data_IF_129923298381
#
_entry.id   IF_129923298381
#
_cell.length_a   1.000
_cell.length_b   1.000
_cell.length_c   1.000
_cell.angle_alpha   90.00
_cell.angle_beta   90.00
_cell.angle_gamma   90.00
#
_symmetry.space_group_name_H-M   'P 1'
#
loop_
_entity.id
_entity.type
_entity.pdbx_description
1 polymer ?
#
# COMPACT_ATOMS: atom_id res chain seq x y z
N UNK A 1 -0.71 -1.26 -10.49
CA UNK A 1 -0.60 -2.72 -10.31
C UNK A 1 -1.79 -3.45 -9.55
N UNK A 2 -2.53 -4.66 -10.39
CA UNK A 2 -3.19 -5.39 -9.85
C UNK A 2 -3.01 -6.88 -10.43
N UNK A 3 -2.93 -7.74 -9.12
CA UNK A 3 -2.68 -9.00 -9.07
C UNK A 3 -3.43 -10.01 -9.92
N UNK A 4 -4.68 -10.07 -10.11
CA UNK A 4 -5.77 -10.75 -10.46
C UNK A 4 -5.50 -10.37 -12.10
N UNK A 5 -4.97 -11.44 -12.85
CA UNK A 5 -5.15 -10.91 -14.38
C UNK A 5 -6.91 -11.10 -15.27
N UNK A 6 -7.42 -11.32 -14.47
CA UNK A 6 -9.33 -11.22 -14.74
C UNK A 6 -9.43 -10.03 -14.75
N UNK A 7 -8.96 -9.24 -13.77
CA UNK A 7 -9.50 -7.91 -14.00
C UNK A 7 -8.61 -6.99 -15.25
N UNK A 8 -7.52 -7.96 -15.78
CA UNK A 8 -7.23 -7.05 -16.57
C UNK A 8 -8.33 -7.22 -17.96
N UNK A 9 -9.29 -7.66 -18.84
CA UNK A 9 -10.12 -7.74 -20.06
C UNK A 9 -10.75 -6.29 -19.66
N UNK A 10 -11.52 -6.21 -17.83
CA UNK A 10 -12.28 -5.72 -17.76
C UNK A 10 -12.31 -3.98 -17.55
N UNK A 11 -10.63 -4.04 -16.67
CA UNK A 11 -10.04 -2.39 -16.30
C UNK A 11 -9.39 -1.87 -17.36
N UNK A 12 -8.51 -2.78 -18.41
CA UNK A 12 -7.58 -1.86 -19.21
C UNK A 12 -8.87 -1.24 -20.60
N UNK A 13 -9.70 -2.17 -20.91
CA UNK A 13 -10.35 -0.87 -22.17
C UNK A 13 -11.16 0.47 -21.52
N UNK A 14 -11.67 0.53 -20.36
CA UNK A 14 -11.99 1.95 -19.47
C UNK A 14 -10.92 2.66 -19.57
N UNK A 15 -9.29 2.52 -19.18
CA UNK A 15 -8.24 2.83 -19.06
C UNK A 15 -7.90 3.19 -20.06
N UNK A 16 -7.89 2.57 -21.30
CA UNK A 16 -7.45 2.80 -22.63
C UNK A 16 -8.01 3.77 -23.31
N UNK A 17 -9.21 3.84 -22.89
CA UNK A 17 -10.54 4.62 -23.76
C UNK A 17 -10.85 6.02 -22.32
N UNK A 18 -9.81 6.26 -21.47
CA UNK A 18 -10.41 7.32 -20.54
C UNK A 18 -9.61 8.87 -21.46
N UNK A 19 -10.09 9.72 -21.18
CA UNK A 19 -9.15 11.15 -21.22
C UNK A 19 -7.97 11.36 -20.75
N UNK A 20 -7.43 10.60 -19.41
CA UNK A 20 -5.87 10.06 -19.58
C UNK A 20 -5.56 9.09 -19.60
N UNK A 21 -6.29 8.58 -20.90
CA UNK A 21 -4.89 7.68 -21.08
C UNK A 21 -3.57 7.76 -21.19
N UNK A 22 -3.07 8.57 -21.75
CA UNK A 22 -1.51 9.03 -21.58
C UNK A 22 -0.76 9.10 -20.58
N UNK A 23 -1.51 9.32 -19.08
CA UNK A 23 -1.20 9.29 -17.80
C UNK A 23 -0.90 8.32 -17.01
N UNK A 24 -1.90 7.17 -17.57
CA UNK A 24 -2.06 5.51 -17.10
C UNK A 24 -1.35 4.91 -18.06
N UNK A 25 -0.35 4.02 -16.39
CA UNK A 25 0.17 2.86 -17.19
C UNK A 25 0.08 2.17 -15.86
N UNK A 26 -1.02 0.98 -16.46
CA UNK A 26 -1.51 -0.27 -15.77
C UNK A 26 -0.57 -1.66 -16.00
N UNK A 27 -0.33 -1.94 -14.96
CA UNK A 27 0.49 -3.14 -14.86
C UNK A 27 -0.23 -4.79 -14.14
N UNK A 28 -0.20 -5.63 -15.09
CA UNK A 28 -0.88 -6.89 -14.20
C UNK A 28 0.54 -7.93 -13.89
N UNK A 29 0.43 -8.22 -12.37
CA UNK A 29 0.86 -9.04 -11.69
C UNK A 29 1.49 -8.33 -10.24
N UNK A 30 2.67 -9.31 -9.62
CA UNK A 30 2.78 -8.99 -8.04
C UNK A 30 3.83 -7.28 -8.00
N UNK A 31 3.48 -6.35 -7.69
CA UNK A 31 3.86 -5.55 -7.25
C UNK A 31 5.13 -5.21 -7.07
N UNK A 32 5.51 -6.16 -5.72
CA UNK A 32 6.77 -6.51 -5.05
C UNK A 32 8.19 -7.36 -6.23
N UNK A 33 7.08 -7.53 -7.57
CA UNK A 33 8.58 -8.22 -8.51
C UNK A 33 8.43 -7.53 -9.52
N UNK A 34 7.01 -6.67 -10.03
CA UNK A 34 7.12 -5.68 -11.29
C UNK A 34 7.82 -4.53 -11.02
N UNK A 35 7.46 -3.53 -9.59
CA UNK A 35 8.08 -2.39 -8.92
C UNK A 35 10.10 -2.44 -9.31
N UNK A 36 10.96 -3.85 -8.22
CA UNK A 36 12.01 -3.61 -8.63
C UNK A 36 12.51 -3.65 -9.74
N UNK A 37 11.74 -4.11 -10.71
CA UNK A 37 12.07 -3.99 -12.22
C UNK A 37 12.21 -2.80 -13.48
N UNK A 38 11.14 -1.91 -12.32
CA UNK A 38 10.58 -0.35 -13.32
C UNK A 38 11.69 0.81 -12.51
N UNK A 39 12.34 1.65 -13.52
CA UNK A 39 12.80 2.66 -13.34
C UNK A 39 11.61 3.72 -12.90
N UNK A 40 11.15 3.86 -11.81
CA UNK A 40 10.34 4.68 -11.73
C UNK A 40 11.02 5.15 -9.76
N UNK A 41 10.47 6.11 -9.50
CA UNK A 41 10.31 6.83 -8.37
C UNK A 41 8.85 7.66 -8.02
N UNK A 42 8.81 7.77 -7.36
CA UNK A 42 7.23 8.12 -6.39
C UNK A 42 7.21 9.21 -5.94
N UNK A 43 6.32 10.24 -6.13
CA UNK A 43 5.71 11.38 -5.10
C UNK A 43 4.61 10.80 -4.73
N UNK A 44 3.98 10.04 -4.95
CA UNK A 44 2.37 9.24 -3.76
C UNK A 44 2.62 8.08 -3.86
N UNK A 45 2.66 7.14 -3.05
CA UNK A 45 1.93 5.66 -3.19
C UNK A 45 0.68 5.38 -2.58
N UNK A 46 -0.67 4.54 -3.16
CA UNK A 46 -1.40 4.16 -2.47
C UNK A 46 -0.86 2.57 -2.25
N UNK A 47 -1.46 2.13 -1.29
CA UNK A 47 -0.94 0.89 -0.66
C UNK A 47 -2.26 0.27 0.07
N UNK A 48 -3.05 -0.62 -1.10
CA UNK A 48 -4.34 -1.00 -0.58
C UNK A 48 -4.34 -2.79 -1.12
N UNK A 49 -2.92 -3.65 -0.52
CA UNK A 49 -3.14 -4.96 -1.35
C UNK A 49 -3.23 -6.15 -0.14
N UNK A 50 -2.60 -7.10 -0.49
CA UNK A 50 -2.66 -8.43 0.75
C UNK A 50 -2.16 -7.65 1.94
N UNK A 51 -3.00 -7.66 2.64
CA UNK A 51 -2.31 -7.09 4.58
C UNK A 51 -1.55 -7.85 5.01
N UNK A 52 -1.23 -9.13 4.42
CA UNK A 52 0.17 -9.98 4.78
C UNK A 52 1.32 -9.30 4.35
N UNK A 53 1.58 -8.49 3.36
CA UNK A 53 2.78 -8.19 2.34
C UNK A 53 2.65 -6.32 2.85
N UNK A 54 2.06 -5.93 3.98
CA UNK A 54 1.68 -4.54 3.93
C UNK A 54 3.85 -3.90 4.12
N UNK A 55 4.05 -4.42 5.49
CA UNK A 55 5.60 -4.08 5.32
C UNK A 55 6.35 -4.20 3.84
N UNK A 56 6.02 -5.65 3.45
CA UNK A 56 6.76 -5.49 2.20
C UNK A 56 7.05 -3.96 1.33
N UNK A 57 5.89 -4.33 0.96
CA UNK A 57 4.68 -2.68 0.09
C UNK A 57 5.23 -1.54 0.62
N UNK A 58 5.36 -1.27 1.97
CA UNK A 58 5.62 -0.39 2.40
C UNK A 58 7.32 0.17 2.13
N UNK A 59 8.27 -1.05 2.71
CA UNK A 59 9.53 -0.70 2.32
C UNK A 59 10.22 -0.96 1.13
N UNK A 60 9.10 -1.34 -0.14
CA UNK A 60 9.75 -1.37 -1.32
C UNK A 60 9.55 0.00 -1.90
N UNK A 61 8.20 0.51 -1.74
CA UNK A 61 7.99 1.98 -1.97
C UNK A 61 8.69 3.04 -1.27
N UNK A 62 8.69 2.95 -0.09
CA UNK A 62 9.75 3.93 0.61
C UNK A 62 11.20 4.14 0.10
N UNK A 63 11.50 2.78 -0.37
CA UNK A 63 12.70 2.85 -1.03
C UNK A 63 13.28 3.75 -2.10
N UNK A 64 12.18 3.87 -2.80
CA UNK A 64 11.33 4.88 -4.30
C UNK A 64 10.59 6.00 -4.16
N UNK A 65 10.16 6.83 -2.80
CA UNK A 65 9.85 7.58 -2.39
C UNK A 65 10.94 8.81 -2.84
N UNK A 66 10.24 9.75 -3.33
CA UNK A 66 11.03 11.15 -3.13
C UNK A 66 11.04 11.60 -1.88
N UNK A 67 12.06 12.11 -0.93
CA UNK A 67 11.94 13.06 -0.51
C UNK A 67 10.71 14.20 -0.03
N UNK A 68 10.31 13.97 0.66
CA UNK A 68 8.88 14.78 1.09
C UNK A 68 7.65 13.89 0.57
N UNK A 69 7.77 12.93 -0.41
CA UNK A 69 6.73 12.12 -0.85
C UNK A 69 5.77 11.52 -0.10
N UNK A 70 4.58 10.70 0.11
CA UNK A 70 3.87 10.16 0.86
C UNK A 70 3.21 8.68 0.24
N UNK A 71 3.30 8.06 1.44
CA UNK A 71 2.63 7.04 1.41
C UNK A 71 1.68 7.01 1.50
N UNK A 72 0.08 6.54 1.25
CA UNK A 72 -1.38 6.28 1.85
C UNK A 72 -1.27 4.90 1.93
N UNK A 73 -1.73 4.40 3.50
CA UNK A 73 -1.65 3.14 3.48
C UNK A 73 -3.21 2.70 3.95
N UNK A 74 -4.41 1.83 3.31
CA UNK A 74 -5.72 1.89 3.49
C UNK A 74 -6.06 0.75 4.48
N UNK A 75 -6.98 0.79 5.32
CA UNK A 75 -7.23 -0.36 6.48
C UNK A 75 -6.57 -0.56 7.66
N UNK A 76 -5.71 0.26 8.14
CA UNK A 76 -4.91 0.10 9.36
C UNK A 76 -5.73 -0.41 10.57
N UNK A 77 -6.93 0.33 10.35
CA UNK A 77 -7.89 0.24 11.46
C UNK A 77 -8.45 -1.70 11.67
N UNK A 78 -8.60 -1.92 10.65
CA UNK A 78 -8.70 -3.08 10.30
C UNK A 78 -9.88 -3.94 11.20
N UNK A 79 -11.05 -2.96 10.78
CA UNK A 79 -12.16 -3.38 11.76
C UNK A 79 -12.19 -3.06 13.24
N UNK A 80 -10.65 -2.48 13.37
CA UNK A 80 -10.61 -2.51 15.06
C UNK A 80 -9.97 -3.88 15.97
N UNK A 81 -9.96 -4.92 15.00
CA UNK A 81 -9.19 -5.86 15.51
C UNK A 81 -7.59 -5.75 15.47
N UNK A 82 -6.72 -4.12 15.12
CA UNK A 82 -6.07 -4.20 15.68
C UNK A 82 -5.56 -3.73 17.15
N UNK A 83 -6.58 -3.70 17.93
CA UNK A 83 -7.08 -3.07 19.04
C UNK A 83 -6.98 -4.93 20.20
N UNK A 84 -6.87 -5.95 19.35
CA UNK A 84 -6.98 -7.14 19.98
C UNK A 84 -5.31 -7.56 20.69
N UNK A 85 -5.26 -7.73 22.04
CA UNK A 85 -4.15 -7.86 22.47
C UNK A 85 -3.56 -9.31 22.31
N UNK A 86 -4.49 -10.58 21.85
CA UNK A 86 -3.65 -11.74 21.56
C UNK A 86 -4.81 -12.07 20.29
N UNK A 87 -4.81 -11.66 19.04
CA UNK A 87 -5.22 -12.23 17.72
C UNK A 87 -4.80 -13.50 17.62
N UNK A 88 -5.97 -14.49 16.70
CA UNK A 88 -5.82 -16.04 16.61
C UNK A 88 -4.21 -15.94 15.89
N UNK A 89 -3.80 -17.09 16.13
CA UNK A 89 -2.68 -17.37 15.87
C UNK A 89 -2.66 -17.40 13.89
N UNK A 90 -3.85 -17.92 13.30
CA UNK A 90 -4.44 -18.12 12.17
C UNK A 90 -4.38 -16.78 11.57
N UNK A 91 -5.03 -16.04 11.99
CA UNK A 91 -5.36 -14.72 11.67
C UNK A 91 -4.13 -13.58 11.00
N UNK A 92 -3.22 -13.85 10.15
CA UNK A 92 -2.43 -13.34 9.74
C UNK A 92 -2.61 -11.64 9.31
N UNK A 93 -4.28 -11.86 8.71
CA UNK A 93 -3.90 -10.39 8.22
C UNK A 93 -4.08 -9.56 9.59
N UNK A 94 -4.60 -9.54 10.53
CA UNK A 94 -4.26 -8.86 11.71
C UNK A 94 -3.15 -8.69 12.13
N UNK A 95 -2.48 -9.77 12.81
CA UNK A 95 -1.50 -9.76 12.85
C UNK A 95 -0.09 -9.36 12.21
N UNK A 96 -0.53 -9.15 10.87
CA UNK A 96 0.81 -8.64 9.76
C UNK A 96 0.11 -6.46 10.09
N UNK A 97 -0.83 -6.73 9.48
CA UNK A 97 -1.40 -4.78 10.27
C UNK A 97 -0.85 -4.49 11.25
N UNK A 98 -1.02 -5.39 12.24
CA UNK A 98 -0.32 -5.13 13.82
C UNK A 98 1.28 -4.60 13.36
N UNK A 99 2.05 -5.47 13.37
CA UNK A 99 3.17 -5.34 12.87
C UNK A 99 3.77 -4.38 11.73
N UNK A 100 2.63 -3.91 10.70
CA UNK A 100 3.07 -2.67 10.40
C UNK A 100 2.73 -1.66 11.27
N UNK A 101 1.71 -1.62 11.32
CA UNK A 101 1.16 -0.36 12.33
C UNK A 101 2.92 0.18 13.33
N UNK A 102 3.09 -1.03 14.27
CA UNK A 102 3.88 -1.01 15.08
C UNK A 102 5.42 -0.37 14.58
N UNK A 103 5.75 -0.82 13.33
CA UNK A 103 6.49 -0.76 12.56
C UNK A 103 6.95 0.80 12.18
N UNK A 104 5.51 1.16 10.94
CA UNK A 104 5.41 2.68 10.98
C UNK A 104 5.16 3.60 12.08
N UNK A 105 4.93 3.32 13.34
CA UNK A 105 5.38 3.90 14.52
C UNK A 105 6.41 4.71 15.02
N UNK A 106 7.33 3.93 14.73
CA UNK A 106 9.04 3.50 15.01
C UNK A 106 9.84 4.27 14.14
N UNK A 107 9.16 3.92 12.98
CA UNK A 107 10.00 4.56 11.83
C UNK A 107 10.11 5.91 11.67
N UNK A 108 11.98 6.13 12.20
CA UNK A 108 12.52 7.48 12.48
C UNK A 108 12.51 8.21 10.62
N UNK A 109 12.24 7.37 10.45
CA UNK A 109 12.61 7.88 8.34
C UNK A 109 11.42 8.54 8.18
N UNK A 110 10.13 8.88 8.63
CA UNK A 110 9.32 9.34 8.21
C UNK A 110 8.56 10.13 9.44
N UNK A 111 7.53 10.87 8.96
CA UNK A 111 6.63 11.29 9.49
C UNK A 111 5.36 10.99 9.48
N UNK A 112 4.13 10.24 10.38
CA UNK A 112 2.99 9.89 10.18
C UNK A 112 1.70 10.52 10.92
N UNK A 113 0.86 10.04 10.33
CA UNK A 113 -0.54 10.09 10.92
C UNK A 113 -1.38 8.58 10.64
N UNK A 114 -2.17 8.64 11.46
CA UNK A 114 -3.65 7.95 11.50
C UNK A 114 -4.82 8.56 11.24
N UNK A 115 -5.68 8.31 10.42
CA UNK A 115 -6.91 9.15 9.86
C UNK A 115 -8.20 7.86 10.20
N UNK A 116 -8.58 8.09 11.50
CA UNK A 116 -10.05 7.42 11.63
C UNK A 116 -11.06 7.31 10.54
N UNK A 117 -10.78 7.68 9.45
CA UNK A 117 -11.62 7.45 8.22
C UNK A 117 -12.07 6.32 7.90
N UNK A 118 -13.58 5.61 7.77
CA UNK A 118 -13.62 4.25 7.81
C UNK A 118 -12.94 3.27 8.46
N UNK A 119 -11.69 2.01 7.58
CA UNK A 119 -11.16 1.32 8.34
C UNK A 119 -9.49 2.21 8.33
N UNK A 120 -9.24 3.15 8.38
CA UNK A 120 -8.13 3.85 8.82
C UNK A 120 -7.70 4.10 7.83
N UNK A 121 -7.14 5.36 7.53
CA UNK A 121 -5.92 5.29 6.25
C UNK A 121 -4.60 5.77 7.08
N UNK A 122 -3.68 5.27 7.15
CA UNK A 122 -2.20 5.79 7.59
C UNK A 122 -1.27 6.85 6.78
N UNK A 123 -1.51 7.71 6.50
CA UNK A 123 -0.43 9.25 5.75
C UNK A 123 0.74 8.95 6.45
N UNK A 124 2.01 8.52 5.59
CA UNK A 124 3.29 8.75 5.88
C UNK A 124 4.28 9.35 4.96
N UNK A 125 4.79 10.32 5.44
CA UNK A 125 5.57 11.20 4.32
C UNK A 125 6.98 10.86 5.11
N UNK A 126 7.49 10.25 3.98
CA UNK A 126 9.51 10.86 4.12
C UNK A 126 10.19 11.69 4.11
N UNK A 127 10.44 12.14 5.13
CA UNK A 127 11.76 13.20 5.28
C UNK A 127 12.80 13.65 4.40
#
# INVERSE_FOLDING_TARGET
FEINDEQEDFTRPWLENSDYADKIRFYIGDALELVPQLDLTFDLAFIDGDKRKYIDYYEMVLARLSGGGYIIADNTLWDGHVLEEQPHRTDLQTISIKAFNDLVAWDARVEKVILPLRDGLTIIRKK
#
